data_IF_089744471417
#
_entry.id   IF_089744471417
#
_cell.length_a   1.000
_cell.length_b   1.000
_cell.length_c   1.000
_cell.angle_alpha   90.00
_cell.angle_beta   90.00
_cell.angle_gamma   90.00
#
_symmetry.space_group_name_H-M   'P 1'
#
loop_
_entity.id
_entity.type
_entity.pdbx_description
1 polymer ?
#
# COMPACT_ATOMS: atom_id res chain seq x y z
N UNK A 1 10.31 28.47 2.65
CA UNK A 1 10.45 27.51 1.40
C UNK A 1 9.21 26.16 2.08
N UNK A 2 8.19 25.96 1.50
CA UNK A 2 7.21 24.91 1.66
C UNK A 2 8.15 23.86 1.05
N UNK A 3 8.23 22.59 1.93
CA UNK A 3 8.65 21.26 1.73
C UNK A 3 7.66 20.67 0.22
N UNK A 4 7.95 19.98 -0.61
CA UNK A 4 7.17 19.11 -1.64
C UNK A 4 6.52 18.22 -0.62
N UNK A 5 5.40 17.84 -1.49
CA UNK A 5 4.74 16.53 -0.82
C UNK A 5 5.13 15.49 -1.65
N UNK A 6 5.31 13.90 -1.62
CA UNK A 6 5.57 12.96 -2.61
C UNK A 6 4.55 13.29 -3.73
N UNK A 7 3.73 13.12 -3.52
CA UNK A 7 2.19 13.81 -4.58
C UNK A 7 2.98 14.76 -5.59
N UNK A 8 4.35 15.24 -5.73
CA UNK A 8 4.41 16.39 -6.57
C UNK A 8 5.96 16.15 -7.00
N UNK A 9 6.33 15.02 -7.08
CA UNK A 9 7.33 14.47 -7.89
C UNK A 9 6.86 14.37 -9.25
N UNK A 10 8.42 15.01 -9.64
CA UNK A 10 8.00 15.37 -11.43
C UNK A 10 7.89 13.88 -11.81
N UNK A 11 7.01 13.84 -12.88
CA UNK A 11 6.24 12.92 -13.97
C UNK A 11 7.98 12.46 -14.92
N UNK A 12 8.08 11.52 -15.08
CA UNK A 12 9.03 11.06 -16.16
C UNK A 12 8.22 11.42 -17.62
N UNK A 13 8.80 11.74 -18.51
CA UNK A 13 7.88 11.96 -19.98
C UNK A 13 6.38 10.78 -19.88
N UNK A 14 5.44 11.33 -20.20
CA UNK A 14 4.33 10.31 -19.77
C UNK A 14 4.29 9.34 -20.81
N UNK A 15 5.02 9.91 -22.12
CA UNK A 15 4.49 8.90 -23.48
C UNK A 15 5.77 7.50 -23.45
N UNK A 16 6.34 7.15 -22.40
CA UNK A 16 6.37 6.00 -22.44
C UNK A 16 6.16 4.76 -21.48
N UNK A 17 5.14 3.97 -22.23
CA UNK A 17 5.18 3.39 -21.49
C UNK A 17 5.86 2.18 -20.68
N UNK A 18 6.34 1.92 -19.69
CA UNK A 18 7.36 1.20 -18.90
C UNK A 18 7.36 -0.36 -19.18
N UNK A 19 6.34 -0.22 -19.63
CA UNK A 19 6.94 -2.01 -20.32
C UNK A 19 7.00 -2.16 -21.29
N UNK A 20 7.36 -1.12 -22.39
CA UNK A 20 7.92 -1.00 -23.24
C UNK A 20 9.49 -0.29 -23.55
N UNK A 21 9.91 0.14 -22.45
CA UNK A 21 11.14 1.40 -22.16
C UNK A 21 12.23 -0.21 -22.51
N UNK A 22 12.72 -0.19 -22.98
CA UNK A 22 13.70 -0.94 -23.32
C UNK A 22 15.06 -0.99 -22.21
N UNK A 23 14.53 -0.41 -20.92
CA UNK A 23 15.67 -0.56 -19.63
C UNK A 23 15.66 -1.70 -18.79
N UNK A 24 16.69 -2.71 -19.27
CA UNK A 24 16.65 -3.91 -18.48
C UNK A 24 16.39 -4.05 -16.87
N UNK A 25 16.10 -2.84 -16.16
CA UNK A 25 16.30 -2.36 -15.12
C UNK A 25 14.62 -2.59 -14.48
N UNK A 26 13.81 -2.23 -15.64
CA UNK A 26 12.11 -2.27 -15.06
C UNK A 26 11.79 -3.36 -15.42
N UNK A 27 12.43 -4.40 -16.78
CA UNK A 27 12.25 -6.02 -17.44
C UNK A 27 12.03 -6.64 -15.73
N UNK A 28 10.73 -7.09 -16.26
CA UNK A 28 9.69 -7.93 -14.56
C UNK A 28 9.27 -7.02 -13.71
N UNK A 29 8.96 -6.35 -14.10
CA UNK A 29 8.22 -5.38 -13.36
C UNK A 29 6.47 -5.51 -13.82
N UNK A 30 5.67 -5.96 -12.41
CA UNK A 30 4.51 -6.28 -13.42
C UNK A 30 3.44 -5.32 -13.16
N UNK A 31 3.99 -4.25 -13.55
CA UNK A 31 2.85 -2.76 -13.75
C UNK A 31 1.78 -2.88 -14.45
N UNK A 32 0.61 -2.57 -14.24
CA UNK A 32 0.03 -2.31 -15.34
C UNK A 32 -0.01 -1.69 -16.59
N UNK A 33 -0.65 -1.56 -18.16
CA UNK A 33 -0.14 -1.00 -19.00
C UNK A 33 -1.81 0.38 -18.77
N UNK A 34 -1.13 1.11 -19.55
CA UNK A 34 -2.34 2.11 -19.90
C UNK A 34 -3.34 2.03 -19.79
N UNK A 35 -3.46 1.21 -21.01
CA UNK A 35 -4.92 0.12 -21.29
C UNK A 35 -5.38 -0.90 -20.28
N UNK A 36 -4.65 -1.38 -19.41
CA UNK A 36 -4.87 -2.20 -18.57
C UNK A 36 -5.44 -1.51 -17.18
N UNK A 37 -4.58 -0.27 -16.85
CA UNK A 37 -5.53 0.71 -16.06
C UNK A 37 -7.01 1.31 -16.43
N UNK A 38 -6.95 1.22 -17.45
CA UNK A 38 -8.30 1.95 -18.16
C UNK A 38 -9.69 0.75 -17.83
N UNK A 39 -9.03 -0.52 -18.78
CA UNK A 39 -9.83 -1.37 -18.04
C UNK A 39 -10.38 -1.78 -16.72
N UNK A 40 -9.32 -1.76 -15.90
CA UNK A 40 -9.52 -1.67 -14.56
C UNK A 40 -10.56 -0.98 -14.01
N UNK A 41 -10.38 0.22 -14.25
CA UNK A 41 -11.11 1.27 -14.05
C UNK A 41 -12.15 1.50 -14.57
N UNK A 42 -12.83 1.24 -15.55
CA UNK A 42 -14.10 0.58 -16.18
C UNK A 42 -15.07 -0.31 -15.52
N UNK A 43 -13.94 -1.70 -15.19
CA UNK A 43 -14.49 -2.82 -14.28
C UNK A 43 -14.90 -2.07 -12.77
N UNK A 44 -14.34 -1.25 -11.98
CA UNK A 44 -14.62 -0.52 -11.04
C UNK A 44 -15.70 0.11 -11.08
N UNK A 45 -16.26 1.53 -11.94
CA UNK A 45 -17.14 1.84 -11.88
C UNK A 45 -18.16 1.02 -12.51
N UNK A 46 -18.18 -0.26 -13.08
CA UNK A 46 -19.32 -0.78 -13.54
C UNK A 46 -19.59 -1.80 -11.87
N UNK A 47 -18.91 -2.39 -11.53
CA UNK A 47 -19.60 -2.80 -10.33
C UNK A 47 -19.81 -2.03 -8.96
N UNK A 48 -19.43 -0.58 -8.83
CA UNK A 48 -20.03 0.65 -7.90
C UNK A 48 -21.30 0.69 -8.13
N UNK A 49 -21.66 1.03 -9.73
CA UNK A 49 -22.80 1.14 -10.23
C UNK A 49 -23.50 0.48 -10.12
N UNK A 50 -23.65 -0.86 -10.43
CA UNK A 50 -24.39 -2.11 -10.21
C UNK A 50 -24.73 -2.62 -8.81
N UNK A 51 -24.21 -2.11 -7.75
CA UNK A 51 -24.06 -2.52 -6.41
C UNK A 51 -25.20 -1.36 -6.21
N UNK A 52 -24.53 -0.15 -6.56
CA UNK A 52 -25.95 1.62 -6.27
C UNK A 52 -27.11 1.03 -6.85
N UNK A 53 -27.23 0.11 -8.00
CA UNK A 53 -28.68 -0.16 -8.52
C UNK A 53 -29.24 -1.15 -7.80
N UNK A 54 -28.98 -2.12 -6.58
CA UNK A 54 -29.39 -3.35 -5.71
C UNK A 54 -30.35 -2.50 -4.62
N UNK A 55 -31.41 -2.78 -3.88
CA UNK A 55 -32.07 -2.76 -2.49
C UNK A 55 -30.76 -2.61 -1.66
N UNK A 56 -31.26 -1.25 -0.93
CA UNK A 56 -30.83 -1.25 0.33
C UNK A 56 -29.95 -2.26 1.48
N UNK A 57 -31.03 -3.13 1.14
CA UNK A 57 -29.97 -4.73 1.90
C UNK A 57 -29.45 -5.36 1.51
N UNK A 58 -29.36 -5.21 0.41
CA UNK A 58 -28.32 -5.88 0.01
C UNK A 58 -26.87 -4.85 -0.31
N UNK A 59 -26.85 -3.97 0.17
CA UNK A 59 -25.78 -3.22 0.12
C UNK A 59 -24.76 -2.94 0.87
N UNK A 60 -25.20 -3.82 2.29
CA UNK A 60 -24.35 -3.64 3.53
C UNK A 60 -24.05 -2.60 3.80
N UNK A 61 -24.87 -1.57 3.83
CA UNK A 61 -25.21 -0.59 4.54
C UNK A 61 -24.11 0.44 3.50
N UNK A 62 -23.59 0.66 2.81
CA UNK A 62 -23.57 1.58 1.61
C UNK A 62 -24.56 2.16 1.14
N UNK A 63 -24.02 3.74 0.79
CA UNK A 63 -25.16 4.18 0.41
C UNK A 63 -24.78 4.48 -1.31
N UNK A 64 -26.12 5.11 -1.64
CA UNK A 64 -26.38 4.87 -3.15
C UNK A 64 -25.53 6.17 -3.44
N UNK A 65 -25.86 6.88 -3.20
CA UNK A 65 -25.20 8.16 -4.00
C UNK A 65 -23.35 8.63 -3.26
N UNK A 66 -22.87 7.30 -2.42
CA UNK A 66 -21.36 7.38 -2.06
C UNK A 66 -20.67 6.43 -2.98
N UNK A 67 -21.43 5.29 -3.62
CA UNK A 67 -20.98 4.51 -4.84
C UNK A 67 -21.01 5.36 -6.02
N UNK A 68 -22.27 5.57 -6.29
CA UNK A 68 -21.95 6.72 -7.34
C UNK A 68 -21.11 7.78 -7.52
N UNK A 69 -20.64 8.76 -6.71
CA UNK A 69 -20.02 9.65 -6.34
C UNK A 69 -18.58 8.77 -7.04
N UNK A 70 -18.15 7.93 -5.84
CA UNK A 70 -16.93 6.74 -6.34
C UNK A 70 -16.44 6.59 -7.94
N UNK A 71 -17.69 5.93 -8.45
CA UNK A 71 -17.78 6.20 -9.87
C UNK A 71 -17.72 7.24 -10.71
N UNK A 72 -17.84 8.21 -10.34
CA UNK A 72 -17.42 9.54 -11.14
C UNK A 72 -16.19 9.92 -11.01
N UNK A 73 -15.93 10.60 -9.62
CA UNK A 73 -14.11 10.24 -9.20
C UNK A 73 -13.30 9.38 -10.07
N UNK A 74 -13.51 7.81 -10.09
CA UNK A 74 -12.47 7.17 -10.94
C UNK A 74 -12.57 7.51 -12.07
N UNK A 75 -13.25 7.87 -13.10
CA UNK A 75 -13.90 8.06 -14.29
C UNK A 75 -12.46 9.34 -14.30
N UNK A 76 -13.24 10.34 -13.50
CA UNK A 76 -12.16 11.73 -13.40
C UNK A 76 -10.36 11.53 -13.08
N UNK A 77 -10.23 9.91 -12.36
CA UNK A 77 -8.65 10.39 -11.56
C UNK A 77 -8.40 11.24 -10.44
N UNK A 78 -9.94 11.26 -9.76
CA UNK A 78 -9.70 11.73 -8.47
C UNK A 78 -8.74 11.41 -7.42
N UNK A 79 -8.71 9.90 -7.15
CA UNK A 79 -8.62 9.64 -5.98
C UNK A 79 -7.56 8.42 -6.03
N UNK A 80 -7.04 7.72 -5.24
CA UNK A 80 -6.55 6.41 -5.19
C UNK A 80 -7.86 5.27 -5.30
N UNK A 81 -9.19 5.63 -5.33
CA UNK A 81 -9.56 4.40 -6.15
C UNK A 81 -9.54 4.33 -7.49
N UNK A 82 -9.21 5.09 -8.40
CA UNK A 82 -8.82 4.67 -9.94
C UNK A 82 -7.34 4.39 -9.95
N UNK A 83 -7.11 3.52 -11.03
CA UNK A 83 -6.27 2.34 -11.17
C UNK A 83 -5.43 3.39 -12.25
N UNK A 84 -5.74 4.45 -12.96
CA UNK A 84 -5.18 5.02 -13.68
C UNK A 84 -4.67 6.34 -12.83
N UNK A 85 -5.22 6.71 -11.81
CA UNK A 85 -4.37 7.74 -11.17
C UNK A 85 -3.64 6.85 -10.22
N UNK A 86 -3.63 5.79 -9.57
CA UNK A 86 -2.73 4.82 -9.00
C UNK A 86 -1.24 4.76 -9.63
N UNK A 87 -1.61 4.70 -10.87
CA UNK A 87 -0.14 4.07 -12.05
C UNK A 87 0.28 5.00 -12.18
N UNK A 88 -0.11 6.25 -12.62
CA UNK A 88 0.70 7.49 -12.41
C UNK A 88 1.53 7.70 -11.21
N UNK A 89 0.96 7.84 -10.49
CA UNK A 89 1.70 8.53 -9.29
C UNK A 89 2.60 7.32 -9.01
N UNK A 90 2.42 6.09 -9.47
CA UNK A 90 3.67 4.96 -8.56
C UNK A 90 4.59 5.36 -9.84
N UNK A 91 4.34 5.33 -10.56
CA UNK A 91 5.40 5.16 -11.72
C UNK A 91 6.31 6.72 -11.39
N UNK A 92 5.78 8.22 -10.95
CA UNK A 92 6.82 9.41 -10.43
C UNK A 92 7.18 8.50 -9.04
N UNK A 93 6.90 8.38 -7.78
CA UNK A 93 7.21 7.45 -6.98
C UNK A 93 8.71 6.30 -7.11
N UNK A 94 8.31 5.35 -8.18
CA UNK A 94 9.05 4.14 -8.29
C UNK A 94 10.22 4.78 -9.05
N UNK A 95 10.47 5.43 -9.88
CA UNK A 95 11.82 6.32 -10.46
C UNK A 95 12.41 6.87 -9.27
N UNK A 96 11.90 7.89 -9.18
CA UNK A 96 12.15 8.62 -7.93
C UNK A 96 13.08 7.70 -6.60
N UNK A 97 12.33 6.99 -6.45
CA UNK A 97 13.20 6.35 -5.35
C UNK A 97 14.00 5.10 -5.75
N UNK A 98 14.05 4.66 -7.31
CA UNK A 98 14.90 3.57 -7.81
C UNK A 98 16.04 4.86 -8.15
N UNK A 99 16.36 6.18 -8.44
CA UNK A 99 16.87 7.30 -8.42
C UNK A 99 18.00 7.44 -7.04
N UNK A 100 17.33 7.41 -6.02
CA UNK A 100 17.54 7.55 -4.63
C UNK A 100 18.63 5.98 -4.39
N UNK A 101 18.04 5.25 -4.87
CA UNK A 101 18.77 3.68 -4.15
C UNK A 101 19.89 3.79 -4.62
N UNK A 102 19.84 3.86 -6.30
CA UNK A 102 21.08 3.68 -7.04
C UNK A 102 22.08 5.11 -6.71
N UNK A 103 21.43 6.11 -6.53
CA UNK A 103 22.77 7.07 -6.12
C UNK A 103 23.07 7.26 -4.59
N UNK A 104 22.92 6.46 -3.43
CA UNK A 104 22.87 6.66 -2.40
C UNK A 104 24.55 5.71 -1.66
N UNK A 105 24.62 4.41 -2.85
CA UNK A 105 25.42 3.16 -2.36
C UNK A 105 25.28 2.80 -1.12
N UNK A 106 23.85 2.61 -0.52
CA UNK A 106 23.88 2.13 0.70
C UNK A 106 22.74 0.89 0.32
N UNK A 107 23.23 0.14 1.71
CA UNK A 107 22.43 -1.08 1.76
C UNK A 107 21.03 -0.55 2.04
N UNK A 108 19.82 -1.35 1.32
CA UNK A 108 18.26 -1.18 1.46
C UNK A 108 17.97 -2.69 1.89
N UNK A 109 16.80 -2.53 2.66
CA UNK A 109 16.35 -3.29 3.23
C UNK A 109 14.36 -3.13 2.58
N UNK A 110 13.56 -4.67 2.45
CA UNK A 110 12.49 -4.34 2.42
C UNK A 110 11.63 -4.62 3.61
N UNK A 111 10.99 -3.88 3.86
CA UNK A 111 9.95 -4.24 5.21
C UNK A 111 8.49 -4.22 5.19
N UNK A 112 7.90 -5.32 6.17
CA UNK A 112 6.71 -5.45 5.75
C UNK A 112 6.39 -5.50 7.50
N UNK A 113 5.62 -4.22 7.70
CA UNK A 113 4.36 -4.07 8.79
C UNK A 113 3.37 -4.52 8.63
N UNK A 114 2.99 -5.48 10.17
CA UNK A 114 1.24 -5.72 10.22
C UNK A 114 1.14 -5.23 11.28
N UNK A 115 1.02 -4.04 11.85
CA UNK A 115 0.45 -3.21 13.28
C UNK A 115 -0.54 -4.26 13.89
N UNK A 116 -0.87 -4.39 15.50
CA UNK A 116 -1.75 -4.78 15.80
C UNK A 116 -3.19 -3.91 15.89
N UNK A 117 -4.28 -4.46 15.43
CA UNK A 117 -4.86 -3.46 15.28
C UNK A 117 -5.22 -2.62 14.30
N UNK A 118 -4.67 -3.12 13.16
CA UNK A 118 -5.37 -2.47 11.65
C UNK A 118 -5.61 -3.59 11.10
N UNK A 119 -6.85 -4.33 12.08
CA UNK A 119 -8.23 -5.19 11.36
C UNK A 119 -9.44 -4.63 11.81
N UNK A 120 -10.15 -4.88 10.14
CA UNK A 120 -11.49 -3.81 10.34
C UNK A 120 -11.81 -5.05 9.42
N UNK A 121 -13.43 -5.10 10.41
CA UNK A 121 -14.52 -6.01 10.10
C UNK A 121 -15.54 -5.68 8.78
N UNK A 122 -15.78 -6.26 7.72
CA UNK A 122 -16.58 -5.58 6.61
C UNK A 122 -17.98 -4.71 7.41
N UNK A 123 -17.49 -3.91 6.32
CA UNK A 123 -18.57 -2.36 6.61
C UNK A 123 -18.44 -1.94 7.63
N UNK A 124 -17.19 -2.00 8.06
CA UNK A 124 -16.41 -1.09 8.82
C UNK A 124 -15.11 -0.49 8.05
N UNK A 125 -14.20 -0.70 7.48
CA UNK A 125 -13.07 0.12 6.44
C UNK A 125 -13.29 1.15 6.70
N UNK A 126 -14.66 2.09 6.81
CA UNK A 126 -14.22 3.50 6.79
C UNK A 126 -13.80 4.08 7.85
N UNK A 127 -13.84 3.39 8.94
CA UNK A 127 -13.12 4.17 10.04
C UNK A 127 -11.78 3.88 10.52
N UNK A 128 -11.04 2.94 9.15
CA UNK A 128 -9.51 2.80 9.09
C UNK A 128 -9.52 4.48 8.72
N UNK A 129 -8.85 5.62 9.53
CA UNK A 129 -8.07 6.51 9.15
C UNK A 129 -6.42 6.37 8.46
N UNK A 130 -6.26 6.45 7.37
CA UNK A 130 -4.98 6.50 6.63
C UNK A 130 -3.45 7.16 7.78
N UNK A 131 -4.08 8.52 7.56
CA UNK A 131 -3.11 9.89 8.41
C UNK A 131 -2.78 9.11 10.20
N UNK A 132 -3.91 8.34 10.93
CA UNK A 132 -3.85 8.01 12.19
C UNK A 132 -2.96 6.87 12.75
N UNK A 133 -3.50 5.78 11.88
CA UNK A 133 -2.66 4.52 11.01
C UNK A 133 -1.23 5.00 10.69
N UNK A 134 -0.89 5.77 9.90
CA UNK A 134 0.98 6.04 9.68
C UNK A 134 1.45 6.79 10.82
N UNK A 135 0.48 7.49 11.48
CA UNK A 135 1.14 8.45 12.60
C UNK A 135 1.37 7.48 13.97
N UNK A 136 0.52 6.21 13.90
CA UNK A 136 1.18 5.30 15.07
C UNK A 136 2.05 4.77 14.78
N UNK A 137 2.39 4.60 13.27
CA UNK A 137 3.36 3.43 12.97
C UNK A 137 5.12 4.50 13.22
N UNK A 138 4.59 5.98 12.88
CA UNK A 138 5.76 7.07 12.59
C UNK A 138 6.32 7.17 13.89
N UNK A 139 5.53 7.28 15.26
CA UNK A 139 5.53 7.56 16.89
C UNK A 139 6.37 6.17 17.13
N UNK A 140 5.88 4.83 16.74
CA UNK A 140 6.26 3.92 17.83
C UNK A 140 7.93 3.51 16.86
N UNK A 141 8.44 4.56 15.32
CA UNK A 141 9.57 4.05 15.06
C UNK A 141 10.43 5.18 14.99
N UNK A 142 10.20 6.37 15.96
CA UNK A 142 10.64 7.17 15.92
C UNK A 142 11.04 6.86 17.51
N UNK A 143 10.18 6.90 18.69
CA UNK A 143 10.38 6.00 20.17
C UNK A 143 11.61 5.11 20.06
N UNK A 144 11.86 4.33 18.98
CA UNK A 144 12.85 3.41 18.61
C UNK A 144 14.16 3.89 18.33
N UNK A 145 14.21 5.00 18.23
CA UNK A 145 15.29 5.75 17.94
C UNK A 145 15.60 6.38 15.98
N UNK A 146 14.04 5.73 15.15
CA UNK A 146 14.38 6.51 13.72
C UNK A 146 14.63 7.97 13.46
N UNK A 147 14.30 8.39 14.47
CA UNK A 147 14.56 9.99 14.27
C UNK A 147 16.19 10.01 14.14
N UNK A 148 17.21 9.40 15.06
CA UNK A 148 18.62 9.62 15.66
C UNK A 148 18.90 8.97 14.11
N UNK A 149 18.38 8.13 13.41
CA UNK A 149 19.60 7.39 12.20
C UNK A 149 19.49 7.82 11.40
N UNK A 150 21.06 8.25 10.82
CA UNK A 150 20.89 8.42 9.09
C UNK A 150 20.74 7.57 8.26
N UNK A 151 20.27 8.00 7.12
CA UNK A 151 19.30 7.22 6.01
C UNK A 151 18.24 7.25 5.85
N UNK A 152 16.59 6.81 5.34
CA UNK A 152 16.09 7.44 4.79
C UNK A 152 14.92 6.10 4.99
N UNK A 153 13.50 6.12 4.97
CA UNK A 153 12.14 5.26 5.00
C UNK A 153 11.54 5.44 3.83
N UNK A 154 10.80 4.80 3.01
CA UNK A 154 9.33 5.27 2.17
C UNK A 154 8.98 4.13 2.15
N UNK A 155 7.45 4.25 2.74
CA UNK A 155 6.53 3.04 2.95
C UNK A 155 5.10 3.85 2.42
N UNK A 156 4.48 2.66 2.25
CA UNK A 156 2.91 2.57 2.24
C UNK A 156 1.97 1.67 2.81
N UNK A 157 0.76 2.57 3.31
CA UNK A 157 -0.27 1.84 3.62
C UNK A 157 -0.86 0.86 2.50
N UNK A 158 -0.80 -0.15 2.83
CA UNK A 158 -1.87 -1.45 1.84
C UNK A 158 -2.24 -2.46 2.98
N UNK A 159 -3.14 -3.16 2.17
CA UNK A 159 -4.28 -3.98 2.76
C UNK A 159 -4.42 -5.69 1.60
N UNK A 160 -5.41 -6.09 2.47
CA UNK A 160 -5.81 -7.29 2.05
C UNK A 160 -7.34 -7.61 2.65
N UNK A 161 -7.92 -8.50 2.20
CA UNK A 161 -9.12 -8.44 2.81
C UNK A 161 -9.29 -10.48 2.53
N UNK A 162 -9.38 -10.90 4.14
CA UNK A 162 -9.85 -12.16 4.52
C UNK A 162 -11.45 -12.64 4.33
N UNK A 163 -11.88 -13.55 3.44
CA UNK A 163 -13.49 -13.77 3.46
C UNK A 163 -14.07 -14.49 4.07
N UNK A 164 -13.11 -15.15 4.86
CA UNK A 164 -13.53 -16.32 5.75
C UNK A 164 -14.09 -15.35 7.00
N UNK A 165 -13.23 -14.83 7.51
CA UNK A 165 -13.67 -13.47 8.72
C UNK A 165 -14.28 -12.39 8.50
N UNK A 166 -14.19 -11.95 7.12
CA UNK A 166 -14.36 -10.57 6.33
C UNK A 166 -13.97 -10.03 7.23
N UNK A 167 -13.02 -9.87 7.19
CA UNK A 167 -11.92 -8.73 7.67
C UNK A 167 -11.27 -8.13 6.67
N UNK A 168 -10.54 -6.90 6.70
CA UNK A 168 -9.73 -6.46 5.87
C UNK A 168 -8.59 -6.21 7.29
N UNK A 169 -7.63 -6.38 6.65
CA UNK A 169 -6.20 -6.13 7.26
C UNK A 169 -4.90 -5.24 6.52
N UNK A 170 -4.84 -4.33 7.35
CA UNK A 170 -3.93 -2.86 6.64
C UNK A 170 -3.46 -3.62 7.47
N UNK A 171 -1.52 -3.18 5.96
CA UNK A 171 -0.40 -3.27 6.64
C UNK A 171 0.27 -2.43 5.75
N UNK A 172 1.40 -2.14 6.40
CA UNK A 172 2.55 -1.08 6.18
C UNK A 172 4.01 -1.80 4.99
N UNK A 173 3.75 -1.50 3.37
CA UNK A 173 5.16 -2.02 3.08
C UNK A 173 6.50 -1.06 3.21
N UNK A 174 7.65 -0.88 3.48
CA UNK A 174 8.63 0.38 3.08
C UNK A 174 10.01 -0.50 2.28
N UNK A 175 10.33 0.57 1.90
CA UNK A 175 11.53 0.48 1.55
C UNK A 175 12.52 1.51 2.49
N UNK A 176 13.74 0.66 3.24
CA UNK A 176 14.74 1.65 3.82
C UNK A 176 16.03 1.45 3.77
N UNK A 177 16.93 2.27 4.19
CA UNK A 177 18.52 2.15 4.73
C UNK A 177 18.48 1.10 5.71
N UNK A 178 19.31 0.46 5.80
CA UNK A 178 19.54 -0.98 6.90
C UNK A 178 19.87 -0.47 8.01
N UNK A 179 20.31 0.46 7.95
CA UNK A 179 19.94 1.21 9.63
C UNK A 179 18.85 0.99 10.72
N UNK A 180 18.17 1.14 9.21
CA UNK A 180 16.48 0.97 10.12
C UNK A 180 16.36 -0.45 10.48
N UNK A 181 17.03 -1.45 9.89
CA UNK A 181 16.74 -3.21 10.57
C UNK A 181 16.89 -3.17 12.32
N UNK A 182 17.66 -2.19 12.88
CA UNK A 182 17.96 -1.69 14.31
C UNK A 182 16.65 -1.60 15.20
N UNK A 183 16.33 -0.56 14.56
CA UNK A 183 15.01 0.21 14.91
C UNK A 183 13.56 -0.74 15.02
N UNK A 184 13.40 -1.69 14.08
CA UNK A 184 12.56 -2.66 13.70
C UNK A 184 12.86 -3.78 14.77
N UNK A 185 14.05 -4.46 14.94
CA UNK A 185 14.16 -5.21 15.91
C UNK A 185 14.05 -4.59 16.89
N UNK A 186 13.96 -3.50 17.56
CA UNK A 186 13.60 -2.96 18.92
C UNK A 186 11.87 -2.71 19.34
N UNK A 187 11.76 -2.30 17.93
CA UNK A 187 9.78 -1.61 17.93
C UNK A 187 9.48 -3.28 17.74
N UNK A 188 9.98 -4.57 17.13
CA UNK A 188 9.27 -6.09 17.95
C UNK A 188 8.47 -6.01 19.85
N UNK A 189 9.57 -5.29 20.28
CA UNK A 189 8.78 -5.54 21.34
C UNK A 189 7.57 -4.08 21.65
N UNK A 190 7.18 -3.33 21.28
CA UNK A 190 6.28 -2.64 21.27
C UNK A 190 4.90 -2.57 21.12
N UNK A 191 3.78 -2.89 22.07
CA UNK A 191 2.40 -2.99 21.78
C UNK A 191 1.94 -3.26 20.52
N UNK A 192 2.22 -2.14 20.06
CA UNK A 192 2.10 -2.13 18.00
C UNK A 192 2.00 -3.23 17.35
N UNK A 193 3.38 -3.73 17.81
CA UNK A 193 3.78 -5.42 17.05
C UNK A 193 4.03 -6.30 17.48
N UNK A 194 3.35 -6.36 18.76
CA UNK A 194 3.13 -7.57 19.98
C UNK A 194 2.65 -8.51 18.60
N UNK A 195 2.63 -9.99 18.59
CA UNK A 195 2.26 -11.24 18.46
C UNK A 195 1.05 -10.77 18.63
N UNK A 196 0.28 -11.53 17.81
CA UNK A 196 -1.13 -12.23 18.02
C UNK A 196 -1.68 -12.92 18.44
N UNK A 197 -0.35 -13.81 18.88
CA UNK A 197 -0.25 -15.27 20.39
C UNK A 197 -1.04 -15.33 21.11
N UNK A 198 -1.52 -14.14 21.62
CA UNK A 198 -2.25 -14.26 22.96
C UNK A 198 -3.58 -14.13 22.80
N UNK A 199 -3.99 -13.92 21.80
CA UNK A 199 -5.34 -13.96 21.40
C UNK A 199 -6.26 -15.32 20.58
N UNK A 200 -5.36 -16.28 19.82
CA UNK A 200 -5.73 -17.16 18.94
C UNK A 200 -4.74 -17.86 19.17
N UNK A 201 -4.56 -19.13 19.39
CA UNK A 201 -3.61 -20.60 19.69
C UNK A 201 -2.79 -20.52 17.76
N UNK A 202 -3.38 -20.00 17.08
CA UNK A 202 -2.72 -20.19 15.94
C UNK A 202 -1.18 -19.20 15.33
N UNK A 203 -0.54 -20.14 14.52
CA UNK A 203 0.71 -19.79 14.40
C UNK A 203 0.97 -18.10 13.26
N UNK A 204 0.54 -17.21 14.43
CA UNK A 204 0.48 -15.77 13.56
C UNK A 204 1.83 -15.14 12.78
N UNK A 205 1.97 -15.24 11.62
CA UNK A 205 2.76 -14.43 10.96
C UNK A 205 3.51 -13.10 11.47
N UNK A 206 5.14 -13.56 11.75
CA UNK A 206 5.87 -12.39 12.16
C UNK A 206 5.47 -11.03 12.22
N UNK A 207 4.63 -9.73 12.80
CA UNK A 207 4.36 -8.34 12.67
C UNK A 207 5.21 -7.46 11.73
N UNK A 208 6.53 -7.88 12.05
CA UNK A 208 7.60 -7.22 11.43
C UNK A 208 8.90 -8.38 10.62
N UNK A 209 8.41 -7.79 9.09
CA UNK A 209 9.42 -9.04 8.15
C UNK A 209 10.26 -7.71 7.45
N UNK A 210 11.25 -8.16 7.65
CA UNK A 210 12.87 -7.88 6.55
C UNK A 210 12.77 -8.63 6.04
N UNK A 211 13.29 -7.85 4.65
CA UNK A 211 13.86 -9.06 3.66
C UNK A 211 14.90 -7.89 3.07
N UNK A 212 16.04 -8.81 3.21
CA UNK A 212 17.54 -7.82 3.35
C UNK A 212 18.39 -8.23 2.28
N UNK A 213 17.41 -9.32 1.48
CA UNK A 213 18.64 -9.79 -0.06
C UNK A 213 17.52 -9.25 -1.52
N UNK A 214 17.85 -7.91 -1.85
CA UNK A 214 16.98 -7.10 -2.80
C UNK A 214 17.73 -7.14 -3.77
N UNK A 215 17.34 -8.43 -4.55
CA UNK A 215 17.59 -9.16 -5.69
C UNK A 215 17.17 -8.39 -7.27
N UNK A 216 15.74 -7.87 -6.66
CA UNK A 216 15.01 -7.23 -7.59
C UNK A 216 14.49 -6.02 -7.37
N UNK A 217 15.23 -4.65 -7.09
CA UNK A 217 14.93 -3.75 -6.55
C UNK A 217 13.82 -3.24 -7.28
N UNK A 218 13.83 -3.04 -8.59
CA UNK A 218 11.88 -2.39 -9.29
C UNK A 218 11.02 -2.88 -8.74
N UNK A 219 10.93 -4.48 -8.97
CA UNK A 219 9.92 -5.61 -8.54
C UNK A 219 9.35 -5.04 -6.98
N UNK A 220 10.37 -4.50 -6.56
CA UNK A 220 10.11 -4.83 -4.65
C UNK A 220 9.29 -3.17 -4.77
N UNK A 221 10.02 -2.23 -5.15
CA UNK A 221 10.00 -0.58 -5.56
C UNK A 221 8.15 -0.38 -6.11
N UNK A 222 8.13 -1.36 -7.00
CA UNK A 222 6.72 -1.32 -7.50
C UNK A 222 5.35 -2.02 -6.36
N UNK A 223 6.31 -2.65 -5.67
CA UNK A 223 5.38 -3.61 -4.60
C UNK A 223 4.49 -2.52 -3.57
N UNK A 224 5.23 -1.21 -3.15
CA UNK A 224 5.01 -0.58 -2.33
C UNK A 224 3.95 0.14 -2.34
N UNK A 225 3.74 0.77 -3.46
CA UNK A 225 2.41 1.44 -3.37
C UNK A 225 1.14 0.23 -4.59
N UNK A 226 0.57 -0.80 -4.27
CA UNK A 226 0.07 -1.37 -4.91
C UNK A 226 -1.64 -0.89 -5.48
N UNK A 227 -1.85 -1.33 -6.49
CA UNK A 227 -2.69 -0.77 -7.03
C UNK A 227 -4.29 -1.33 -6.79
N UNK A 228 -3.96 -2.18 -6.20
CA UNK A 228 -4.86 -3.14 -6.18
C UNK A 228 -4.76 -4.72 -4.33
N UNK A 229 -6.05 -4.38 -3.30
CA UNK A 229 -5.87 -5.13 -2.46
C UNK A 229 -6.55 -6.59 -3.24
N UNK A 230 -5.75 -7.53 -2.49
CA UNK A 230 -6.12 -8.90 -2.59
C UNK A 230 -7.13 -9.32 -2.05
N UNK A 231 -7.90 -10.18 -2.35
CA UNK A 231 -8.66 -11.71 -1.59
C UNK A 231 -7.82 -12.33 -1.25
N UNK A 232 -7.57 -13.09 -0.16
CA UNK A 232 -6.74 -13.50 0.30
C UNK A 232 -7.61 -14.66 1.36
N UNK A 233 -7.68 -16.25 0.91
CA UNK A 233 -8.29 -17.41 1.18
C UNK A 233 -7.04 -17.60 2.09
N UNK A 234 -7.81 -18.20 3.56
CA UNK A 234 -6.83 -19.16 4.32
C UNK A 234 -6.98 -20.72 4.23
N UNK A 235 -5.97 -21.37 4.02
CA UNK A 235 -6.29 -23.06 3.72
C UNK A 235 -5.45 -23.87 5.03
N UNK A 236 -6.73 -24.69 5.56
CA UNK A 236 -5.63 -25.21 6.70
C UNK A 236 -4.88 -26.50 6.34
N UNK A 237 -3.66 -26.92 6.19
CA UNK A 237 -3.43 -27.99 6.11
C UNK A 237 -3.78 -29.23 6.75
N UNK A 238 -3.50 -30.23 5.95
CA UNK A 238 -3.91 -31.48 7.21
C UNK A 238 -3.48 -31.77 8.26
N UNK A 239 -2.09 -30.93 8.28
CA UNK A 239 -1.46 -30.98 9.47
C UNK A 239 -1.83 -29.65 10.65
N UNK A 240 -2.90 -29.17 10.48
CA UNK A 240 -3.87 -28.12 11.26
C UNK A 240 -3.31 -26.44 10.91
N UNK A 241 -1.74 -26.62 10.16
CA UNK A 241 -1.30 -25.30 10.06
C UNK A 241 -2.09 -24.41 8.95
N UNK A 242 -2.30 -23.26 9.33
CA UNK A 242 -2.80 -21.82 8.43
C UNK A 242 -2.40 -21.35 7.32
N UNK A 243 -2.35 -21.71 6.18
CA UNK A 243 -1.49 -21.06 4.93
C UNK A 243 -2.43 -20.54 4.34
N UNK A 244 -2.03 -19.20 3.64
CA UNK A 244 -2.73 -18.09 2.46
C UNK A 244 -2.60 -19.12 1.55
N UNK A 245 -3.51 -18.70 0.52
CA UNK A 245 -3.14 -19.30 -0.62
C UNK A 245 -2.14 -17.97 -1.33
N UNK A 246 -1.63 -18.88 -2.49
CA UNK A 246 -0.79 -17.77 -3.30
C UNK A 246 -1.54 -17.22 -4.34
N UNK A 247 -2.65 -18.00 -4.79
CA UNK A 247 -3.52 -17.27 -5.66
C UNK A 247 -4.11 -15.99 -4.99
N UNK A 248 -3.74 -15.00 -5.51
CA UNK A 248 -4.86 -13.28 -5.16
C UNK A 248 -5.77 -13.31 -6.00
N UNK A 249 -7.34 -13.07 -5.61
CA UNK A 249 -8.13 -13.07 -6.02
C UNK A 249 -8.50 -11.70 -5.91
N UNK A 250 -9.60 -11.22 -6.76
CA UNK A 250 -10.49 -9.95 -6.51
C UNK A 250 -10.99 -9.94 -5.41
N UNK A 251 -11.12 -8.99 -4.61
CA UNK A 251 -12.18 -9.04 -3.64
C UNK A 251 -13.34 -8.83 -4.44
N UNK A 252 -14.54 -9.61 -2.92
CA UNK A 252 -15.54 -9.90 -3.97
C UNK A 252 -16.90 -8.93 -3.13
N UNK A 253 -17.62 -8.49 -3.96
CA UNK A 253 -18.76 -7.75 -3.22
C UNK A 253 -19.54 -7.85 -2.05
N UNK A 254 -19.95 -7.03 -1.44
CA UNK A 254 -19.34 -5.52 -1.20
C UNK A 254 -18.39 -4.92 -0.75
N UNK A 255 -17.58 -6.27 -0.31
CA UNK A 255 -16.45 -5.45 -0.01
C UNK A 255 -15.17 -4.91 -0.72
N UNK A 256 -15.51 -5.41 -2.14
CA UNK A 256 -14.65 -4.66 -3.01
C UNK A 256 -15.23 -3.16 -3.57
N UNK A 257 -16.29 -2.83 -3.09
CA UNK A 257 -17.21 -1.67 -3.30
C UNK A 257 -16.60 -0.86 -2.09
N UNK A 258 -16.53 -1.49 -0.95
CA UNK A 258 -16.27 -0.77 0.66
C UNK A 258 -15.03 -0.51 -0.03
N UNK A 259 -13.92 -0.82 0.00
CA UNK A 259 -12.95 -1.05 -0.27
C UNK A 259 -12.42 0.43 -1.04
N UNK A 260 -12.90 0.43 -2.38
CA UNK A 260 -13.02 1.38 -3.18
C UNK A 260 -13.30 2.92 -2.50
N UNK A 261 -14.61 2.74 -2.08
CA UNK A 261 -14.87 4.27 -0.74
C UNK A 261 -13.91 4.15 -0.22
N UNK A 262 -13.49 3.68 0.43
CA UNK A 262 -12.04 4.15 1.13
C UNK A 262 -10.74 4.68 0.30
N UNK A 263 -10.19 3.97 -0.25
CA UNK A 263 -9.89 4.51 -1.13
C UNK A 263 -10.03 5.92 -2.13
N UNK A 264 -11.40 6.31 -2.38
CA UNK A 264 -11.37 7.11 -2.71
C UNK A 264 -11.55 8.49 -1.82
N UNK A 265 -11.05 8.72 -0.63
CA UNK A 265 -10.73 9.23 0.19
C UNK A 265 -8.99 10.08 0.35
N UNK A 266 -8.67 9.69 -0.36
CA UNK A 266 -7.11 9.24 -0.43
C UNK A 266 -6.42 9.99 -1.95
N UNK A 267 -5.38 10.62 -1.56
CA UNK A 267 -4.55 10.70 -2.45
C UNK A 267 -3.49 10.28 -1.98
N UNK A 268 -2.18 9.29 -3.10
CA UNK A 268 -1.10 8.26 -2.91
C UNK A 268 -0.88 9.41 -1.39
N UNK A 269 -0.19 10.01 -1.51
CA UNK A 269 0.24 11.12 -0.57
C UNK A 269 -0.15 10.61 0.79
N UNK A 270 -1.30 10.27 1.34
CA UNK A 270 -2.01 10.45 2.33
C UNK A 270 -2.07 9.02 2.45
N UNK A 271 -1.75 8.36 2.01
CA UNK A 271 -1.00 6.34 2.11
C UNK A 271 0.02 6.71 2.55
N UNK A 272 0.87 7.48 2.30
CA UNK A 272 2.34 6.95 2.32
C UNK A 272 3.40 8.05 3.59
N UNK A 273 4.19 7.32 4.11
CA UNK A 273 4.90 7.78 5.20
C UNK A 273 6.05 7.75 4.77
N UNK A 274 7.20 8.81 4.78
CA UNK A 274 8.50 9.26 5.16
C UNK A 274 8.95 9.60 6.29
N UNK A 275 10.14 9.08 6.39
CA UNK A 275 11.43 9.73 7.31
C UNK A 275 12.94 10.22 6.50
N UNK A 276 13.16 10.83 6.76
CA UNK A 276 14.56 11.19 6.35
C UNK A 276 14.55 11.09 5.16
N UNK A 277 13.59 11.68 4.32
CA UNK A 277 13.38 12.10 2.95
C UNK A 277 12.71 13.21 2.85
N UNK A 278 12.44 14.41 2.15
CA UNK A 278 12.21 15.42 1.74
C UNK A 278 12.14 15.27 -0.07
N UNK A 279 10.94 15.97 -0.28
CA UNK A 279 10.81 16.43 -2.09
C UNK A 279 11.29 18.00 -2.54
N UNK A 280 12.28 17.51 -3.45
CA UNK A 280 13.26 18.91 -3.60
C UNK A 280 12.59 19.75 -4.33
N UNK A 281 13.15 21.12 -4.66
CA UNK A 281 12.42 21.92 -5.41
C UNK A 281 12.29 21.57 -6.88
N UNK A 282 13.50 20.76 -7.58
CA UNK A 282 13.16 20.50 -8.56
C UNK A 282 12.37 18.82 -8.79
N UNK A 283 12.15 18.51 -7.79
CA UNK A 283 10.93 17.39 -7.78
C UNK A 283 11.35 16.16 -7.38
N UNK A 284 12.57 16.04 -7.30
CA UNK A 284 13.66 15.18 -6.87
C UNK A 284 13.22 14.36 -5.64
N UNK A 285 13.16 13.08 -5.19
CA UNK A 285 14.01 13.08 -4.01
C UNK A 285 15.28 13.09 -3.45
N UNK A 286 15.36 13.52 -2.27
CA UNK A 286 16.79 13.76 -1.18
C UNK A 286 16.31 13.44 0.06
N UNK A 287 18.06 12.88 0.29
CA UNK A 287 17.88 12.52 1.83
C UNK A 287 17.66 13.91 2.48
N UNK A 288 16.79 13.77 4.02
CA UNK A 288 17.20 15.02 4.77
C UNK A 288 18.34 14.22 6.06
N UNK A 289 19.51 14.85 6.02
CA UNK A 289 20.36 14.85 6.57
C UNK A 289 20.37 15.41 7.80
#
# INVERSE_FOLDING_TARGET
>A
MGRKSIGQLKSPPLDRDVTQSAEPLLSGFMFETKAQAKVEDRKRRKALKRLASRPKSKRSGLKKRDLLSVARNIRDKGAASSSRYMREHRHRIINAVYELAGGSGEDLIFITLIPFGFRYSGGKLRNAEAAKLLERIRQVLLRYGAGDRKGWLIGFLDGEFEPESKVFVLHFHALATKNYAEVLSRARKGKLFRSQREACDQRVRSPIRINKNLTNLPRLTGYLAKSFWPERFRTVTPTGSSIHERRKRRIGEPFHSEYLLWLDRYQIQDLCLTLGLSVSQDGSLSTTI
#
